data_IF_354579015708
#
_entry.id   IF_354579015708
#
_cell.length_a   1.000
_cell.length_b   1.000
_cell.length_c   1.000
_cell.angle_alpha   90.00
_cell.angle_beta   90.00
_cell.angle_gamma   90.00
#
_symmetry.space_group_name_H-M   'P 1'
#
loop_
_entity.id
_entity.type
_entity.pdbx_description
1 polymer ?
#
# COMPACT_ATOMS: atom_id res chain seq x y z
N UNK A 1 -27.98 0.74 -5.20
CA UNK A 1 -26.96 0.73 -3.70
C UNK A 1 -25.84 2.03 -3.52
N UNK A 2 -25.42 2.08 -2.67
CA UNK A 2 -24.68 3.61 -2.50
C UNK A 2 -23.74 3.72 -0.89
N UNK A 3 -22.33 3.83 -1.17
CA UNK A 3 -21.33 4.47 0.16
C UNK A 3 -21.90 6.02 0.30
N UNK A 4 -22.29 6.06 1.44
CA UNK A 4 -22.31 7.80 1.47
C UNK A 4 -21.01 8.79 2.03
N UNK A 5 -20.43 10.12 1.88
CA UNK A 5 -19.67 10.57 2.03
C UNK A 5 -19.96 11.38 3.14
N UNK A 6 -19.65 11.26 4.45
CA UNK A 6 -20.50 11.94 5.87
C UNK A 6 -19.32 12.53 6.31
N UNK A 7 -18.02 12.97 6.26
CA UNK A 7 -16.63 13.16 6.73
C UNK A 7 -15.87 13.58 6.12
N UNK A 8 -14.96 14.82 6.57
CA UNK A 8 -13.96 14.96 6.34
C UNK A 8 -13.16 15.73 7.20
N UNK A 9 -11.17 15.57 6.99
CA UNK A 9 -10.64 16.49 7.90
C UNK A 9 -11.01 16.31 9.44
N UNK A 10 -11.36 14.90 9.80
CA UNK A 10 -11.80 14.80 11.29
C UNK A 10 -12.88 15.31 11.37
N UNK A 11 -13.93 15.95 10.52
CA UNK A 11 -15.03 16.91 10.67
C UNK A 11 -16.28 15.86 10.50
N UNK A 12 -17.22 15.35 10.70
CA UNK A 12 -18.66 14.90 10.45
C UNK A 12 -19.80 15.98 9.83
N UNK A 13 -20.34 15.69 8.61
CA UNK A 13 -21.25 16.43 7.86
C UNK A 13 -22.61 16.03 8.53
N UNK A 14 -22.80 15.10 9.22
CA UNK A 14 -23.90 14.27 10.05
C UNK A 14 -23.79 14.08 11.36
N UNK A 15 -25.23 14.06 11.79
CA UNK A 15 -24.95 12.96 13.34
C UNK A 15 -24.99 11.77 13.16
N UNK A 16 -24.74 11.05 14.47
CA UNK A 16 -25.06 8.92 14.25
C UNK A 16 -26.49 9.00 14.50
N UNK A 17 -27.60 10.26 14.93
CA UNK A 17 -28.82 10.10 14.49
C UNK A 17 -29.33 9.31 13.03
N UNK A 18 -28.36 10.88 12.47
CA UNK A 18 -29.12 11.06 11.13
C UNK A 18 -28.56 9.71 10.48
N UNK A 19 -27.15 8.88 10.61
CA UNK A 19 -26.50 8.65 10.43
C UNK A 19 -27.63 6.92 10.45
N UNK A 20 -27.82 6.70 11.54
CA UNK A 20 -28.67 5.88 11.80
C UNK A 20 -30.11 5.71 10.97
N UNK A 21 -30.61 6.51 11.08
CA UNK A 21 -32.28 7.10 10.06
C UNK A 21 -31.87 6.52 8.67
N UNK A 22 -30.60 7.07 8.08
CA UNK A 22 -30.39 6.13 6.80
C UNK A 22 -30.27 5.16 6.27
N UNK A 23 -29.50 4.11 7.83
CA UNK A 23 -29.36 2.92 7.57
C UNK A 23 -30.54 1.98 7.77
N UNK A 24 -31.87 2.71 8.63
CA UNK A 24 -33.32 1.94 9.10
C UNK A 24 -33.99 2.40 7.47
N UNK A 25 -33.86 3.98 6.71
CA UNK A 25 -34.43 4.10 6.11
C UNK A 25 -34.42 3.10 4.35
N UNK A 26 -32.94 3.21 4.32
CA UNK A 26 -32.67 2.13 3.62
C UNK A 26 -31.62 0.80 3.87
N UNK A 27 -32.09 0.02 4.38
CA UNK A 27 -31.18 -1.08 4.76
C UNK A 27 -30.68 -1.98 3.53
N UNK A 28 -31.16 -2.14 2.58
CA UNK A 28 -30.16 -2.65 1.41
C UNK A 28 -29.82 -1.58 0.39
N UNK A 29 -29.92 -0.66 0.49
CA UNK A 29 -29.61 0.30 -0.58
C UNK A 29 -28.22 1.20 0.12
N UNK A 30 -28.30 1.10 1.35
CA UNK A 30 -27.41 1.74 1.86
C UNK A 30 -25.89 1.01 2.18
N UNK A 31 -24.75 0.65 1.47
CA UNK A 31 -23.95 0.03 1.38
C UNK A 31 -23.13 -0.09 2.66
N UNK A 32 -23.53 1.43 3.27
CA UNK A 32 -22.29 2.07 4.50
C UNK A 32 -21.87 3.36 4.52
N UNK A 33 -20.93 3.39 5.21
CA UNK A 33 -20.79 5.29 5.20
C UNK A 33 -18.73 5.14 5.20
N UNK A 34 -18.69 6.49 4.63
CA UNK A 34 -16.99 6.47 4.58
C UNK A 34 -16.42 8.54 4.46
N UNK A 35 -15.54 8.39 5.37
CA UNK A 35 -14.91 9.89 5.53
C UNK A 35 -13.32 9.88 4.63
N UNK A 36 -12.98 10.86 5.07
CA UNK A 36 -11.54 11.00 3.80
C UNK A 36 -10.68 12.29 4.19
N UNK A 37 -9.62 12.46 4.35
CA UNK A 37 -8.34 13.16 4.84
C UNK A 37 -8.58 13.43 5.86
N UNK A 38 -8.69 12.37 6.77
CA UNK A 38 -8.86 12.84 8.32
C UNK A 38 -7.43 12.67 8.41
N UNK A 39 -6.96 13.91 8.52
CA UNK A 39 -5.36 14.58 8.51
C UNK A 39 -4.84 15.84 9.74
N UNK A 40 -6.21 15.56 10.48
CA UNK A 40 -5.90 16.85 11.73
C UNK A 40 -5.10 15.96 12.79
N UNK A 41 -4.25 15.91 12.74
CA UNK A 41 -2.82 15.18 14.00
C UNK A 41 -3.80 15.00 15.19
N UNK A 42 -4.17 16.11 15.38
CA UNK A 42 -4.48 16.18 16.96
C UNK A 42 -5.96 16.53 17.09
N UNK A 43 -6.84 16.13 16.04
CA UNK A 43 -8.40 15.48 16.53
C UNK A 43 -8.32 14.47 16.23
N UNK A 44 -7.49 13.51 15.73
CA UNK A 44 -7.76 12.56 15.15
C UNK A 44 -7.74 11.34 15.89
N UNK A 45 -7.58 11.12 17.61
CA UNK A 45 -7.93 9.88 18.24
C UNK A 45 -9.26 10.65 18.94
N UNK A 46 -9.50 11.46 19.28
CA UNK A 46 -10.72 12.22 19.34
C UNK A 46 -12.06 11.57 18.26
N UNK A 47 -11.96 12.11 16.96
CA UNK A 47 -12.79 11.84 16.24
C UNK A 47 -12.87 10.18 16.19
N UNK A 48 -12.18 9.28 16.23
CA UNK A 48 -12.16 8.03 16.02
C UNK A 48 -13.18 7.54 17.46
N UNK A 49 -12.62 8.23 18.65
CA UNK A 49 -13.23 7.65 19.60
C UNK A 49 -14.97 7.94 19.49
N UNK A 50 -14.58 9.12 19.64
CA UNK A 50 -16.27 10.18 19.64
C UNK A 50 -17.22 9.54 18.28
N UNK A 51 -16.90 9.82 17.21
CA UNK A 51 -17.42 9.35 16.10
C UNK A 51 -17.39 8.07 15.18
N UNK A 52 -16.09 7.83 15.16
CA UNK A 52 -15.79 6.64 14.28
C UNK A 52 -16.14 5.53 14.75
N UNK A 53 -15.94 5.20 15.97
CA UNK A 53 -15.98 3.74 16.42
C UNK A 53 -17.48 3.77 16.87
N UNK A 54 -18.12 4.74 17.14
CA UNK A 54 -19.56 4.81 16.89
C UNK A 54 -20.37 4.57 16.31
N UNK A 55 -19.96 5.05 14.83
CA UNK A 55 -20.43 4.60 13.47
C UNK A 55 -20.30 3.54 12.88
N UNK A 56 -18.66 2.36 13.31
CA UNK A 56 -18.34 1.38 13.33
C UNK A 56 -19.41 0.69 13.77
N UNK A 57 -19.78 0.70 15.20
CA UNK A 57 -20.68 -0.26 15.74
C UNK A 57 -21.84 -0.36 15.40
N UNK A 58 -22.35 1.06 14.56
CA UNK A 58 -23.75 0.69 14.04
C UNK A 58 -23.77 0.69 12.82
N UNK A 59 -22.64 0.09 11.98
CA UNK A 59 -22.42 -0.06 10.52
C UNK A 59 -21.92 -2.18 10.77
N UNK A 60 -21.69 -2.48 11.92
CA UNK A 60 -21.66 -3.84 12.91
C UNK A 60 -23.13 -3.97 12.84
N UNK A 61 -24.29 -3.80 13.53
CA UNK A 61 -25.50 -3.76 14.46
C UNK A 61 -26.46 -3.86 12.92
N UNK A 62 -26.54 -2.71 12.09
CA UNK A 62 -27.11 -2.81 10.93
C UNK A 62 -26.29 -3.86 9.59
N UNK A 63 -25.88 -4.96 10.08
CA UNK A 63 -25.77 -6.13 8.96
C UNK A 63 -24.24 -5.80 8.12
N UNK A 64 -23.37 -5.87 9.05
CA UNK A 64 -22.13 -5.52 8.62
C UNK A 64 -21.86 -4.58 7.51
N UNK A 65 -22.34 -2.91 7.50
CA UNK A 65 -22.29 -2.14 6.37
C UNK A 65 -20.59 -1.82 6.38
N UNK A 66 -20.47 -0.94 5.33
CA UNK A 66 -19.11 -0.71 5.37
C UNK A 66 -18.41 0.61 6.19
N UNK A 67 -17.80 0.47 6.99
CA UNK A 67 -17.14 1.80 7.75
C UNK A 67 -15.93 1.88 6.94
N UNK A 68 -15.24 2.78 5.97
CA UNK A 68 -14.05 3.43 5.57
C UNK A 68 -13.84 4.52 5.95
N UNK A 69 -12.50 4.95 5.77
CA UNK A 69 -11.63 5.64 6.03
C UNK A 69 -10.75 6.37 4.38
N UNK A 70 -10.61 7.46 4.21
CA UNK A 70 -9.99 7.07 2.87
C UNK A 70 -8.57 8.33 3.01
N UNK A 71 -7.24 8.05 3.41
CA UNK A 71 -6.14 8.79 4.14
C UNK A 71 -5.12 8.78 3.56
N UNK A 72 -4.59 9.97 3.38
CA UNK A 72 -2.81 10.15 2.76
C UNK A 72 -1.96 10.47 4.06
N UNK A 73 -0.68 10.83 3.11
CA UNK A 73 0.25 10.79 3.66
C UNK A 73 1.10 9.79 3.97
N UNK A 74 1.28 9.99 5.42
CA UNK A 74 1.59 7.97 6.11
C UNK A 74 0.69 7.51 6.86
N UNK A 75 -0.41 8.24 6.69
CA UNK A 75 -2.04 7.44 7.79
C UNK A 75 -1.83 6.56 8.12
N UNK A 76 -1.63 5.58 6.83
CA UNK A 76 -1.90 3.82 7.30
C UNK A 76 -1.11 3.12 8.21
N UNK A 77 0.00 3.63 8.06
CA UNK A 77 0.89 2.93 9.13
C UNK A 77 1.10 3.87 10.42
N UNK A 78 0.42 5.25 10.01
CA UNK A 78 0.84 5.72 11.73
C UNK A 78 -0.02 6.33 12.28
N UNK A 79 -1.58 6.48 11.74
CA UNK A 79 -2.77 6.58 12.76
C UNK A 79 -3.48 5.22 13.20
N UNK A 80 -3.36 3.97 12.57
CA UNK A 80 -3.38 3.04 13.35
C UNK A 80 -2.41 2.71 14.64
N UNK A 81 -1.62 3.31 14.66
CA UNK A 81 -0.44 2.85 15.43
C UNK A 81 -0.44 3.55 17.01
N UNK A 82 -1.56 4.49 16.82
CA UNK A 82 -2.29 5.60 17.99
C UNK A 82 -3.45 4.53 18.83
N UNK A 83 -3.49 4.11 19.88
CA UNK A 83 -4.51 3.35 20.56
C UNK A 83 -5.39 3.52 20.25
N UNK A 84 -6.42 4.77 20.14
CA UNK A 84 -7.77 4.85 20.17
C UNK A 84 -8.80 4.71 18.53
N UNK A 85 -7.33 4.85 17.82
CA UNK A 85 -7.69 5.25 16.27
C UNK A 85 -7.91 3.29 16.07
N UNK A 86 -6.82 2.58 17.10
CA UNK A 86 -6.51 1.10 16.39
C UNK A 86 -8.10 0.53 16.34
N UNK A 87 -8.08 0.52 18.06
CA UNK A 87 -9.48 0.42 18.82
C UNK A 87 -10.67 0.53 17.97
N UNK A 88 -10.72 1.73 17.68
CA UNK A 88 -11.93 1.88 16.79
C UNK A 88 -12.15 1.63 15.26
N UNK A 89 -10.87 1.03 14.57
CA UNK A 89 -10.55 0.50 13.58
C UNK A 89 -11.11 -1.05 13.45
N UNK A 90 -10.36 -1.62 14.46
CA UNK A 90 -10.49 -3.17 14.56
C UNK A 90 -10.45 -3.85 15.66
N UNK A 91 -10.79 -3.82 16.71
CA UNK A 91 -11.33 -4.36 18.26
C UNK A 91 -12.95 -4.68 17.98
N UNK A 92 -13.60 -5.44 18.39
CA UNK A 92 -14.72 -6.02 18.60
C UNK A 92 -15.55 -5.99 17.12
N UNK A 93 -14.51 -7.00 16.35
CA UNK A 93 -14.94 -7.28 15.14
C UNK A 93 -14.90 -6.08 13.93
N UNK A 94 -14.69 -5.24 14.21
CA UNK A 94 -15.08 -3.67 13.70
C UNK A 94 -14.27 -4.02 12.02
N UNK A 95 -12.96 -4.84 12.38
CA UNK A 95 -11.95 -5.33 11.20
C UNK A 95 -12.46 -5.59 10.00
N UNK A 96 -13.85 -6.29 10.45
CA UNK A 96 -14.74 -6.68 9.09
C UNK A 96 -15.50 -6.15 8.41
N UNK A 97 -16.10 -4.92 8.96
CA UNK A 97 -16.22 -3.46 8.07
C UNK A 97 -15.48 -2.60 7.69
N UNK A 98 -14.53 -2.55 8.31
CA UNK A 98 -13.23 -1.32 8.21
C UNK A 98 -12.72 -1.66 7.02
N UNK A 99 -12.28 -0.66 5.83
CA UNK A 99 -11.42 -0.86 4.72
C UNK A 99 -10.50 0.03 5.00
N UNK A 100 -9.55 -0.15 4.56
CA UNK A 100 -8.35 0.33 4.25
C UNK A 100 -8.60 1.43 2.74
N UNK A 101 -8.46 2.48 2.18
CA UNK A 101 -8.61 3.27 1.02
C UNK A 101 -7.14 3.80 0.26
N UNK A 102 -6.84 3.42 -0.88
CA UNK A 102 -5.81 4.35 -1.44
C UNK A 102 -6.47 5.61 -1.72
N UNK A 103 -5.34 6.62 -1.24
CA UNK A 103 -5.53 8.33 -1.62
C UNK A 103 -4.06 9.21 -1.29
N UNK A 104 -3.44 8.48 -2.41
CA UNK A 104 -1.62 8.93 -2.36
C UNK A 104 -1.33 10.52 -3.02
N UNK A 105 -2.72 11.11 -2.98
CA UNK A 105 -2.18 12.35 -4.06
C UNK A 105 -1.19 13.60 -3.32
N UNK A 106 -0.89 13.73 -1.97
CA UNK A 106 -0.17 14.32 -1.03
C UNK A 106 0.72 13.89 -0.98
N UNK A 107 0.94 12.66 -1.23
CA UNK A 107 1.85 11.76 -0.61
C UNK A 107 3.52 11.45 -1.10
N UNK A 108 4.61 12.15 -0.42
CA UNK A 108 5.96 11.77 -0.71
C UNK A 108 5.94 10.20 -0.60
N UNK A 109 5.65 9.46 0.15
CA UNK A 109 6.04 8.10 1.00
C UNK A 109 4.89 7.30 0.82
N UNK A 110 4.31 7.05 -0.59
CA UNK A 110 3.44 6.28 -0.69
C UNK A 110 3.78 4.54 -0.81
N UNK A 111 4.51 4.33 -0.88
CA UNK A 111 5.02 2.81 -0.58
C UNK A 111 5.21 2.93 0.85
N UNK A 112 5.10 2.95 1.94
CA UNK A 112 4.92 2.93 3.09
C UNK A 112 3.37 2.61 3.27
N UNK A 113 2.57 3.97 2.71
CA UNK A 113 1.60 3.35 3.12
C UNK A 113 1.05 2.10 2.38
N UNK A 114 1.26 1.87 0.72
CA UNK A 114 1.08 0.18 0.41
C UNK A 114 1.58 -0.56 1.27
N UNK A 115 3.01 -0.33 1.64
CA UNK A 115 3.42 -1.83 2.56
C UNK A 115 2.52 -1.62 4.31
N UNK A 116 2.09 -0.71 4.62
CA UNK A 116 0.75 -0.60 5.70
C UNK A 116 -0.59 -1.08 5.28
N UNK A 117 -0.96 -0.92 4.19
CA UNK A 117 -2.03 -1.56 4.18
C UNK A 117 -1.55 -3.23 3.88
N UNK A 118 -1.11 -3.14 3.41
CA UNK A 118 -0.29 -4.88 3.15
C UNK A 118 -0.05 -5.36 4.13
N UNK A 119 0.51 -4.63 5.29
CA UNK A 119 0.80 -5.69 6.67
C UNK A 119 -0.48 -5.95 7.36
N UNK A 120 -1.44 -4.68 7.26
CA UNK A 120 -2.86 -4.44 8.25
C UNK A 120 -3.51 -5.83 7.87
N UNK A 121 -3.34 -6.11 6.21
CA UNK A 121 -4.04 -7.70 5.40
C UNK A 121 -3.51 -8.37 6.06
N UNK A 122 -2.24 -8.71 6.39
CA UNK A 122 -1.21 -10.02 5.90
C UNK A 122 -1.93 -9.94 7.86
N UNK A 123 -1.87 -9.06 8.48
CA UNK A 123 -2.35 -9.14 10.10
C UNK A 123 -3.96 -9.89 10.54
N UNK A 124 -4.78 -9.73 9.01
CA UNK A 124 -5.74 -10.27 9.62
C UNK A 124 -6.87 -8.32 9.93
N UNK A 125 -6.09 -7.49 10.16
CA UNK A 125 -7.06 -6.49 10.91
C UNK A 125 -7.61 -5.92 9.89
N UNK A 126 -7.67 -5.88 8.25
CA UNK A 126 -8.45 -5.82 7.50
C UNK A 126 -8.61 -6.55 6.81
N UNK A 127 -10.06 -7.13 6.17
CA UNK A 127 -10.42 -7.91 5.01
C UNK A 127 -10.39 -7.69 3.79
N UNK A 128 -10.98 -5.80 4.07
CA UNK A 128 -11.25 -5.10 2.07
C UNK A 128 -9.98 -4.23 2.05
N UNK A 129 -9.57 -3.77 0.91
CA UNK A 129 -8.86 -2.28 0.30
C UNK A 129 -9.86 -2.02 -0.68
N UNK A 130 -9.92 -0.58 -0.56
CA UNK A 130 -10.27 0.39 -1.49
C UNK A 130 -9.14 0.79 -2.54
N UNK A 131 -8.33 0.52 -3.70
CA UNK A 131 -7.73 1.23 -4.63
C UNK A 131 -8.82 2.05 -5.40
N UNK A 132 -8.75 3.81 -4.79
CA UNK A 132 -8.89 5.29 -5.47
C UNK A 132 -7.76 5.20 -6.49
N UNK A 133 -8.65 5.48 -7.75
CA UNK A 133 -7.05 6.56 -8.58
C UNK A 133 -8.39 6.98 -9.30
N UNK A 134 -7.33 8.34 -9.34
CA UNK A 134 -7.98 9.59 -9.75
C UNK A 134 -7.04 10.24 -10.08
N UNK A 135 -7.56 11.52 -10.87
CA UNK A 135 -6.20 12.24 -11.83
C UNK A 135 -4.68 13.02 -11.40
N UNK A 136 -5.18 13.23 -9.66
CA UNK A 136 -4.19 13.98 -9.00
C UNK A 136 -3.51 13.19 -8.06
N UNK A 137 -3.85 11.78 -7.99
CA UNK A 137 -3.28 10.37 -7.04
C UNK A 137 -1.43 10.73 -7.50
N UNK A 138 -0.73 11.55 -8.62
CA UNK A 138 0.35 11.36 -8.88
C UNK A 138 0.53 13.11 -8.62
N UNK A 139 -0.02 13.91 -8.03
CA UNK A 139 0.31 14.83 -7.59
C UNK A 139 1.87 15.07 -6.87
N UNK A 140 3.01 15.91 -7.43
CA UNK A 140 4.39 15.83 -6.95
C UNK A 140 4.39 16.96 -5.71
N UNK A 141 3.56 18.07 -6.33
CA UNK A 141 3.66 19.61 -5.27
C UNK A 141 2.25 20.06 -5.27
N UNK A 142 1.81 20.40 -4.08
CA UNK A 142 0.38 20.62 -4.06
C UNK A 142 0.54 22.58 -4.40
N UNK A 143 1.68 23.05 -4.67
CA UNK A 143 1.96 24.78 -4.74
C UNK A 143 1.98 24.75 -6.53
N UNK A 144 2.03 23.14 -7.13
CA UNK A 144 1.72 23.20 -8.55
C UNK A 144 0.46 22.14 -9.05
N UNK A 145 -0.47 22.44 -9.66
CA UNK A 145 -1.34 21.73 -9.43
C UNK A 145 -2.20 21.25 -10.93
N UNK A 146 -1.01 21.27 -11.68
CA UNK A 146 -1.34 20.72 -13.54
C UNK A 146 -0.11 19.83 -14.05
N UNK A 147 0.80 18.83 -13.34
CA UNK A 147 1.59 17.71 -13.41
C UNK A 147 1.05 16.38 -13.22
N UNK A 148 -0.21 16.44 -13.34
CA UNK A 148 -0.85 14.77 -13.47
C UNK A 148 -0.60 14.26 -14.92
N UNK A 149 -0.14 13.05 -14.69
CA UNK A 149 0.13 11.84 -15.73
C UNK A 149 -1.28 11.58 -16.45
N UNK A 150 -1.15 12.16 -17.86
CA UNK A 150 -2.11 12.24 -18.62
C UNK A 150 -2.25 10.59 -19.15
N UNK A 151 -1.38 9.75 -19.07
CA UNK A 151 -1.38 8.03 -19.14
C UNK A 151 -1.70 7.05 -18.82
N UNK A 152 -2.37 5.99 -18.96
CA UNK A 152 -2.71 5.17 -18.57
C UNK A 152 -1.70 4.11 -17.58
N UNK A 153 -0.48 4.11 -17.87
CA UNK A 153 0.46 3.04 -17.77
C UNK A 153 0.50 3.04 -15.64
N UNK A 154 0.43 4.33 -15.35
CA UNK A 154 0.87 4.56 -14.12
C UNK A 154 -0.23 3.83 -12.93
N UNK A 155 -1.34 3.95 -13.13
CA UNK A 155 -2.21 4.03 -12.99
C UNK A 155 -2.74 2.35 -13.00
N UNK A 156 -2.40 1.58 -14.14
CA UNK A 156 -2.81 0.67 -14.38
C UNK A 156 -1.47 -0.23 -13.69
N UNK A 157 -0.38 0.10 -13.54
CA UNK A 157 0.68 -1.11 -12.35
C UNK A 157 0.51 -0.87 -11.04
N UNK A 158 -0.80 0.72 -10.76
CA UNK A 158 -0.87 0.92 -9.48
C UNK A 158 -2.12 -0.17 -8.74
N UNK A 159 -2.90 -0.54 -9.61
CA UNK A 159 -4.04 -1.23 -9.67
C UNK A 159 -3.34 -3.02 -9.74
N UNK A 160 -2.65 -3.39 -10.70
CA UNK A 160 -2.10 -4.66 -10.40
C UNK A 160 -1.09 -5.15 -9.12
N UNK A 161 -0.40 -4.04 -8.68
CA UNK A 161 0.52 -4.32 -7.17
C UNK A 161 -0.52 -4.57 -6.49
N UNK A 162 -1.43 -3.69 -6.09
CA UNK A 162 -2.43 -3.58 -5.31
C UNK A 162 -3.12 -4.44 -5.07
N UNK A 163 -3.75 -5.55 -6.47
CA UNK A 163 -4.79 -6.50 -6.41
C UNK A 163 -3.91 -7.79 -5.71
N UNK A 164 -2.25 -8.02 -5.57
CA UNK A 164 -1.46 -8.29 -5.28
C UNK A 164 -1.55 -8.56 -4.07
N UNK A 165 -2.18 -7.42 -3.41
CA UNK A 165 -1.88 -7.00 -1.71
C UNK A 165 -3.10 -6.83 -0.91
N UNK A 166 -4.27 -8.08 -1.57
CA UNK A 166 -5.38 -8.45 -1.09
C UNK A 166 -6.55 -7.40 -1.72
N UNK A 167 -6.50 -6.28 -2.66
CA UNK A 167 -7.54 -5.72 -3.12
C UNK A 167 -8.88 -6.18 -3.03
N UNK A 168 -9.87 -5.57 -3.05
CA UNK A 168 -11.29 -6.11 -2.56
C UNK A 168 -12.25 -5.37 -3.76
N UNK A 169 -12.12 -3.64 -4.19
CA UNK A 169 -12.94 -3.03 -4.92
C UNK A 169 -11.87 -2.16 -5.28
N UNK A 170 -12.14 -1.36 -6.73
CA UNK A 170 -12.00 -0.25 -7.35
C UNK A 170 -12.38 1.00 -7.51
N UNK A 171 -12.60 1.56 -7.32
CA UNK A 171 -13.29 3.51 -7.23
C UNK A 171 -12.10 4.09 -8.27
N UNK A 172 -12.57 4.42 -9.87
CA UNK A 172 -12.10 4.68 -10.72
C UNK A 172 -12.72 6.40 -11.34
N UNK A 173 -11.57 7.19 -10.93
CA UNK A 173 -12.73 8.39 -10.96
C UNK A 173 -11.21 9.38 -12.30
N UNK A 174 -10.61 7.96 -12.66
CA UNK A 174 -10.12 8.65 -14.18
C UNK A 174 -11.04 8.56 -15.37
N UNK A 175 -12.74 8.15 -15.22
CA UNK A 175 -13.63 7.95 -16.38
C UNK A 175 -14.15 9.03 -15.96
N UNK A 176 -13.03 10.05 -16.79
CA UNK A 176 -14.43 11.50 -16.81
C UNK A 176 -14.97 11.36 -18.22
N UNK A 177 -16.22 11.46 -18.02
CA UNK A 177 -17.52 11.79 -18.60
C UNK A 177 -17.42 12.66 -19.39
N UNK A 178 -17.17 13.07 -20.68
CA UNK A 178 -16.89 13.79 -21.54
C UNK A 178 -19.09 13.82 -21.72
N UNK A 179 -19.40 14.64 -20.64
CA UNK A 179 -20.67 15.12 -20.97
C UNK A 179 -21.13 15.87 -22.02
N UNK A 180 -21.42 14.84 -23.02
CA UNK A 180 -22.57 15.05 -24.59
C UNK A 180 -23.29 14.80 -24.84
N UNK A 181 -22.36 13.12 -24.90
CA UNK A 181 -23.31 11.74 -25.70
C UNK A 181 -23.89 10.61 -24.84
N UNK A 182 -24.73 10.50 -24.70
CA UNK A 182 -25.74 9.37 -24.51
C UNK A 182 -25.24 7.87 -24.70
N UNK A 183 -23.85 8.00 -25.38
CA UNK A 183 -22.66 6.69 -24.96
C UNK A 183 -21.91 6.87 -23.76
N UNK A 184 -21.67 6.27 -22.75
CA UNK A 184 -20.21 6.27 -21.62
C UNK A 184 -19.05 6.07 -22.38
N UNK A 185 -18.49 6.36 -23.03
CA UNK A 185 -16.80 6.58 -23.56
C UNK A 185 -16.12 6.72 -22.47
N UNK A 186 -15.41 5.71 -22.37
CA UNK A 186 -14.05 5.63 -21.22
C UNK A 186 -13.00 6.16 -22.06
N UNK A 187 -12.49 7.60 -21.07
CA UNK A 187 -11.45 8.69 -22.23
C UNK A 187 -9.70 7.55 -22.36
N UNK A 188 -9.14 8.01 -22.95
CA UNK A 188 -7.71 7.58 -23.71
C UNK A 188 -7.51 6.84 -22.11
N UNK A 189 -7.06 7.72 -20.95
CA UNK A 189 -6.47 7.07 -19.27
C UNK A 189 -7.23 6.08 -18.63
N UNK A 190 -8.44 5.74 -18.96
CA UNK A 190 -9.02 4.67 -18.55
C UNK A 190 -8.58 3.46 -19.35
N UNK A 191 -8.68 3.36 -20.95
CA UNK A 191 -8.62 2.67 -21.38
C UNK A 191 -7.15 1.89 -21.76
N UNK A 192 -6.61 3.09 -21.28
CA UNK A 192 -4.84 2.02 -20.98
C UNK A 192 -4.67 2.02 -19.74
N UNK A 193 -5.90 2.17 -18.59
CA UNK A 193 -5.61 1.77 -17.39
C UNK A 193 -6.35 0.66 -17.09
N UNK A 194 -7.62 0.90 -16.47
CA UNK A 194 -8.72 0.49 -15.67
C UNK A 194 -9.96 -0.36 -16.70
N UNK A 195 -9.99 0.31 -18.04
CA UNK A 195 -9.83 -0.90 -19.05
C UNK A 195 -9.12 -2.10 -19.30
N UNK A 196 -7.99 -2.36 -19.09
CA UNK A 196 -6.96 -3.54 -19.69
C UNK A 196 -6.84 -3.98 -18.01
N UNK A 197 -7.06 -3.65 -17.01
CA UNK A 197 -6.78 -4.14 -15.67
C UNK A 197 -8.10 -5.13 -15.45
N UNK A 198 -9.63 -4.85 -16.08
CA UNK A 198 -10.85 -5.40 -15.85
C UNK A 198 -10.60 -6.27 -16.92
N UNK A 199 -9.67 -6.56 -17.86
CA UNK A 199 -9.95 -7.33 -19.01
C UNK A 199 -8.93 -8.85 -18.20
N UNK A 200 -7.42 -8.17 -17.65
CA UNK A 200 -6.60 -8.76 -16.84
C UNK A 200 -7.37 -9.72 -15.95
N UNK A 201 -8.16 -9.11 -14.78
CA UNK A 201 -9.38 -9.77 -14.18
C UNK A 201 -9.90 -10.94 -14.26
N UNK A 202 -10.81 -10.52 -15.21
CA UNK A 202 -11.89 -11.28 -16.18
C UNK A 202 -11.10 -12.76 -16.84
N UNK A 203 -9.77 -12.28 -17.36
CA UNK A 203 -8.99 -13.78 -17.84
C UNK A 203 -8.10 -14.69 -16.04
N UNK A 204 -8.48 -13.99 -15.09
CA UNK A 204 -7.98 -14.45 -13.42
C UNK A 204 -6.30 -14.82 -14.33
N UNK A 205 -5.44 -13.77 -14.50
CA UNK A 205 -4.22 -13.36 -14.53
C UNK A 205 -3.49 -12.79 -13.60
N UNK A 206 -4.64 -11.53 -12.79
CA UNK A 206 -4.63 -10.87 -11.59
C UNK A 206 -5.56 -11.47 -10.97
N UNK A 207 -5.53 -11.14 -10.09
CA UNK A 207 -6.46 -11.14 -9.03
C UNK A 207 -5.91 -10.99 -7.10
N UNK A 208 -7.02 -11.22 -6.86
CA UNK A 208 -6.51 -10.59 -5.07
C UNK A 208 -6.70 -12.29 -4.32
N UNK A 209 -5.20 -12.45 -3.25
CA UNK A 209 -4.86 -13.92 -3.15
C UNK A 209 -5.47 -14.03 -1.57
N UNK A 210 -5.62 -14.41 -1.18
CA UNK A 210 -5.63 -14.42 0.82
C UNK A 210 -4.41 -14.55 1.26
N UNK A 211 -4.32 -13.93 2.37
CA UNK A 211 -2.81 -13.66 2.77
C UNK A 211 -1.57 -14.40 2.87
N UNK A 212 -2.43 -15.99 3.11
CA UNK A 212 -1.27 -16.94 3.32
C UNK A 212 -0.78 -17.63 1.74
N UNK A 213 -1.08 -16.75 0.75
CA UNK A 213 -1.37 -17.29 -0.78
C UNK A 213 -0.07 -16.08 -0.90
N UNK A 214 0.02 -15.06 -0.56
CA UNK A 214 0.78 -14.32 -0.70
C UNK A 214 2.31 -14.60 0.08
N UNK A 215 3.25 -14.97 -0.71
CA UNK A 215 4.49 -15.76 -0.17
C UNK A 215 5.57 -14.49 0.01
N UNK A 216 5.43 -13.51 -0.84
CA UNK A 216 6.36 -12.79 -1.49
C UNK A 216 6.73 -11.51 0.11
N UNK A 217 6.04 -11.96 0.67
CA UNK A 217 6.39 -10.81 2.13
C UNK A 217 7.80 -11.53 2.71
N UNK A 218 8.72 -10.30 3.39
CA UNK A 218 9.62 -10.50 3.86
C UNK A 218 9.47 -11.57 5.39
N UNK A 219 10.36 -12.63 5.49
CA UNK A 219 10.32 -12.53 7.01
C UNK A 219 10.75 -11.95 7.94
N UNK A 220 10.91 -10.75 7.84
CA UNK A 220 11.16 -9.72 8.87
C UNK A 220 10.24 -8.43 8.70
N UNK A 221 9.40 -8.03 9.65
CA UNK A 221 8.37 -7.24 9.31
C UNK A 221 8.72 -5.77 10.35
N UNK A 222 7.54 -4.21 10.20
CA UNK A 222 8.21 -3.28 10.99
C UNK A 222 6.79 -3.03 11.69
N UNK A 223 7.33 -2.76 13.31
CA UNK A 223 5.86 -2.68 13.74
C UNK A 223 6.14 -0.68 14.41
N UNK A 224 4.86 -0.24 14.00
CA UNK A 224 4.62 1.07 13.77
C UNK A 224 4.38 1.53 15.52
N UNK A 225 5.08 2.35 15.77
CA UNK A 225 5.22 2.81 17.87
C UNK A 225 4.40 4.36 17.10
N UNK A 226 3.53 4.44 18.15
CA UNK A 226 2.62 6.14 17.96
C UNK A 226 3.88 7.18 18.04
N UNK A 227 4.26 7.84 16.94
CA UNK A 227 5.24 8.95 16.42
C UNK A 227 5.43 9.82 16.97
N UNK A 228 6.35 10.79 17.42
CA UNK A 228 6.08 12.02 18.10
C UNK A 228 5.78 13.20 17.26
N UNK A 229 5.25 13.87 17.84
CA UNK A 229 3.94 15.15 17.41
C UNK A 229 4.93 15.64 15.86
N UNK A 230 5.88 16.31 16.41
CA UNK A 230 6.79 17.31 15.10
C UNK A 230 7.12 16.51 14.25
N UNK A 231 7.33 14.55 14.08
CA UNK A 231 7.57 13.76 12.79
C UNK A 231 6.08 13.46 12.25
N UNK A 232 5.14 13.69 12.98
CA UNK A 232 3.46 13.90 12.46
C UNK A 232 3.38 14.73 11.46
N UNK A 233 3.42 15.69 12.11
CA UNK A 233 3.10 17.16 11.71
C UNK A 233 3.90 17.31 10.10
N UNK A 234 5.33 16.94 10.04
CA UNK A 234 6.19 16.82 8.75
C UNK A 234 4.88 15.86 7.72
N UNK A 235 4.97 14.15 8.42
CA UNK A 235 4.16 13.46 7.76
C UNK A 235 2.64 13.89 7.24
N UNK A 236 1.97 14.36 7.91
CA UNK A 236 0.52 14.93 7.48
C UNK A 236 0.65 16.08 7.18
N UNK A 237 1.53 17.34 6.29
CA UNK A 237 1.57 18.95 6.33
C UNK A 237 1.03 18.70 4.46
N UNK A 238 0.09 17.84 3.85
CA UNK A 238 0.11 17.78 2.73
C UNK A 238 -0.68 19.67 2.48
N UNK A 239 -1.94 19.92 2.71
CA UNK A 239 -2.68 21.02 2.67
C UNK A 239 -1.80 22.53 3.41
N UNK A 240 -0.90 22.13 4.65
CA UNK A 240 0.11 23.38 5.49
C UNK A 240 1.65 23.04 5.50
N UNK A 241 1.92 23.29 3.92
CA UNK A 241 3.31 23.12 4.11
C UNK A 241 3.98 24.63 4.36
N UNK A 242 3.14 25.49 4.79
CA UNK A 242 3.84 26.66 5.93
C UNK A 242 4.46 26.36 7.03
N UNK A 243 3.32 25.31 7.47
CA UNK A 243 4.10 24.78 9.02
C UNK A 243 5.62 23.81 9.88
N UNK A 244 5.59 23.94 8.11
CA UNK A 244 7.17 23.06 8.21
C UNK A 244 8.34 23.73 8.78
N UNK A 245 9.16 23.31 9.58
CA UNK A 245 10.23 23.45 10.47
C UNK A 245 11.15 23.07 10.14
N UNK A 246 12.64 23.62 9.71
CA UNK A 246 14.04 22.56 10.20
C UNK A 246 14.22 22.21 11.29
N UNK A 247 14.51 20.55 11.38
CA UNK A 247 15.04 19.95 12.24
C UNK A 247 15.60 18.75 12.27
N UNK A 248 16.94 18.92 12.76
CA UNK A 248 18.30 18.42 12.75
C UNK A 248 17.70 16.47 13.20
N UNK A 249 17.25 16.34 14.03
CA UNK A 249 16.48 14.70 14.56
C UNK A 249 15.72 14.26 13.52
N UNK A 250 15.09 15.47 12.93
CA UNK A 250 13.87 15.05 11.87
C UNK A 250 14.77 14.36 10.26
N UNK A 251 15.76 15.05 10.22
CA UNK A 251 16.76 14.46 9.23
C UNK A 251 17.79 13.38 9.66
N UNK A 252 17.80 12.84 10.26
CA UNK A 252 18.27 11.60 10.91
C UNK A 252 17.61 10.97 11.26
N UNK A 253 15.87 10.64 11.00
CA UNK A 253 14.88 9.65 11.39
C UNK A 253 15.02 8.61 10.34
N UNK A 254 14.69 7.32 11.02
CA UNK A 254 14.64 6.63 10.02
C UNK A 254 13.62 6.15 8.46
N UNK A 255 12.40 7.08 8.97
CA UNK A 255 11.58 7.84 7.93
C UNK A 255 11.52 9.15 7.75
N UNK A 256 12.72 9.78 7.06
CA UNK A 256 12.78 11.23 7.43
C UNK A 256 11.80 11.61 5.78
N UNK A 257 11.64 13.29 5.93
CA UNK A 257 11.47 13.86 4.45
C UNK A 257 9.77 13.45 4.20
N UNK A 258 8.84 13.54 4.85
CA UNK A 258 7.86 12.46 4.62
C UNK A 258 6.59 13.78 4.00
N UNK A 259 6.44 14.87 4.20
CA UNK A 259 5.83 16.08 3.76
C UNK A 259 5.96 16.55 2.74
N UNK A 260 5.30 17.17 1.66
CA UNK A 260 4.43 17.44 0.74
C UNK A 260 5.97 18.20 -0.12
N UNK A 261 6.14 18.99 0.84
CA UNK A 261 7.40 19.93 0.01
C UNK A 261 8.81 18.83 -0.39
N UNK A 262 8.76 17.98 0.03
CA UNK A 262 10.10 17.61 -0.09
C UNK A 262 10.23 16.48 -1.48
N UNK A 263 9.12 16.57 -2.40
CA UNK A 263 9.17 15.56 -3.74
C UNK A 263 10.12 15.82 -4.76
N UNK A 264 10.70 17.21 -4.50
CA UNK A 264 11.98 17.12 -5.70
C UNK A 264 13.22 17.02 -4.98
N UNK A 265 13.00 16.25 -3.83
CA UNK A 265 14.56 15.85 -3.51
C UNK A 265 14.99 14.54 -3.18
N UNK A 266 15.91 14.11 -3.35
CA UNK A 266 16.22 13.01 -3.09
C UNK A 266 16.09 12.12 -1.94
N UNK A 267 15.67 10.78 -1.48
CA UNK A 267 15.67 10.27 -0.96
C UNK A 267 17.01 10.23 -0.05
N UNK A 268 17.32 9.98 1.81
CA UNK A 268 18.27 10.70 2.07
C UNK A 268 18.96 8.54 2.54
N UNK A 269 20.15 8.69 2.13
CA UNK A 269 20.82 7.07 2.23
C UNK A 269 20.52 6.69 3.35
N UNK A 270 20.33 6.95 4.86
CA UNK A 270 20.23 6.09 5.63
C UNK A 270 18.56 6.03 5.50
N UNK A 271 17.76 6.54 5.05
CA UNK A 271 16.25 6.76 4.99
C UNK A 271 15.95 5.13 4.57
N UNK A 272 15.00 4.30 5.50
CA UNK A 272 14.32 3.07 5.78
C UNK A 272 13.72 3.07 3.80
N UNK A 273 13.07 4.48 3.47
CA UNK A 273 12.44 4.02 2.36
C UNK A 273 13.48 3.67 1.05
N UNK A 274 15.00 4.33 1.01
CA UNK A 274 15.60 3.82 0.53
C UNK A 274 16.36 3.16 0.45
N UNK A 275 16.85 2.60 1.49
CA UNK A 275 17.57 1.05 1.58
C UNK A 275 16.61 0.16 1.67
N UNK A 276 15.48 0.08 1.81
CA UNK A 276 14.15 -1.65 1.72
C UNK A 276 13.60 -1.22 0.70
N UNK A 277 13.13 0.08 -0.09
CA UNK A 277 12.30 0.19 -1.00
C UNK A 277 13.04 0.63 -2.69
N UNK A 278 14.63 0.64 -2.19
CA UNK A 278 15.45 1.32 -3.55
C UNK A 278 15.45 2.70 -3.91
N UNK A 279 14.67 3.71 -2.99
CA UNK A 279 13.92 4.75 -3.76
C UNK A 279 15.23 6.25 -3.58
N UNK A 280 14.57 6.47 -4.86
CA UNK A 280 15.91 7.37 -4.99
C UNK A 280 15.68 8.52 -4.89
N UNK A 281 14.28 8.96 -4.69
CA UNK A 281 13.59 10.34 -4.83
C UNK A 281 12.50 10.22 -4.11
N UNK A 282 11.92 11.74 -3.06
CA UNK A 282 11.10 11.57 -2.59
C UNK A 282 9.54 11.55 -3.62
N UNK A 283 9.21 11.22 -4.22
CA UNK A 283 8.47 10.99 -4.98
C UNK A 283 8.40 10.06 -6.12
N UNK A 284 7.71 9.66 -6.30
CA UNK A 284 7.40 8.61 -7.99
C UNK A 284 7.55 7.08 -7.60
N UNK A 285 7.14 6.60 -6.11
CA UNK A 285 6.95 5.41 -5.61
C UNK A 285 6.19 4.77 -5.28
N UNK A 286 4.66 5.28 -5.87
CA UNK A 286 3.62 4.44 -5.92
C UNK A 286 3.26 2.40 -5.81
N UNK A 287 4.49 2.57 -6.79
CA UNK A 287 4.76 0.87 -6.73
C UNK A 287 6.24 0.63 -6.28
N UNK A 288 6.67 0.59 -5.51
CA UNK A 288 8.23 0.55 -4.98
C UNK A 288 8.77 -0.66 -5.79
N UNK A 289 10.26 -0.80 -5.89
CA UNK A 289 11.03 -1.63 -6.00
C UNK A 289 11.44 -2.52 -4.53
N UNK A 290 11.09 -3.94 -4.51
CA UNK A 290 11.16 -4.90 -3.15
C UNK A 290 11.96 -5.87 -3.06
N UNK A 291 13.61 -5.47 -3.18
CA UNK A 291 14.74 -6.21 -3.07
C UNK A 291 14.73 -6.74 -1.93
N UNK A 292 14.17 -6.83 -1.08
CA UNK A 292 14.25 -7.96 -0.02
C UNK A 292 12.79 -8.61 0.15
N UNK A 293 11.47 -8.89 -0.92
CA UNK A 293 10.29 -8.77 -0.60
C UNK A 293 9.45 -8.02 -0.25
N UNK A 294 8.37 -7.95 0.11
CA UNK A 294 7.40 -7.19 0.52
C UNK A 294 7.33 -7.02 2.21
N UNK A 295 7.26 -5.64 2.42
CA UNK A 295 7.55 -5.34 4.00
C UNK A 295 6.33 -5.45 4.56
N UNK A 296 6.25 -6.22 5.40
CA UNK A 296 4.94 -6.16 6.79
C UNK A 296 4.97 -4.78 7.67
N UNK A 297 4.32 -3.85 7.31
CA UNK A 297 4.09 -3.05 8.41
C UNK A 297 2.78 -2.90 9.20
N UNK A 298 3.00 -3.06 10.46
CA UNK A 298 1.81 -3.04 11.29
C UNK A 298 2.18 -2.23 12.91
N UNK A 299 0.55 -1.73 13.47
CA UNK A 299 0.87 -0.96 14.54
C UNK A 299 1.08 -1.82 15.43
N UNK A 300 1.71 -1.53 16.52
CA UNK A 300 2.69 -1.93 17.43
C UNK A 300 1.29 -2.95 18.43
N UNK A 301 -0.13 -2.74 18.34
CA UNK A 301 -1.61 -3.07 19.01
C UNK A 301 -1.38 -4.46 18.71
N UNK A 302 -0.69 -5.05 17.56
CA UNK A 302 -1.11 -5.73 16.73
C UNK A 302 -0.68 -7.56 17.21
N UNK A 303 -1.37 -8.55 17.31
CA UNK A 303 -1.01 -9.65 17.74
C UNK A 303 0.07 -10.13 16.25
N UNK A 304 1.32 -9.92 16.36
CA UNK A 304 2.33 -10.04 15.80
C UNK A 304 2.49 -11.65 14.96
N UNK A 305 1.77 -12.93 16.17
CA UNK A 305 2.16 -14.12 15.30
C UNK A 305 0.65 -14.42 14.84
N UNK A 306 -0.02 -13.54 13.95
CA UNK A 306 -1.21 -13.41 13.14
C UNK A 306 -0.64 -12.89 11.76
N UNK A 307 0.35 -12.43 11.73
CA UNK A 307 1.12 -12.17 10.29
C UNK A 307 1.93 -12.73 9.10
N UNK A 308 1.07 -13.12 8.69
CA UNK A 308 1.56 -14.39 8.03
C UNK A 308 2.78 -13.92 6.97
N UNK A 309 3.91 -15.19 7.15
CA UNK A 309 5.12 -15.09 6.62
C UNK A 309 6.12 -14.27 7.57
N UNK A 310 5.64 -13.37 8.13
CA UNK A 310 6.26 -12.56 9.10
C UNK A 310 7.20 -13.42 10.26
N UNK A 311 8.52 -13.89 10.87
CA UNK A 311 9.01 -14.14 11.69
C UNK A 311 9.68 -13.34 13.05
N UNK A 312 10.38 -12.17 12.38
CA UNK A 312 10.91 -11.18 13.12
C UNK A 312 10.57 -9.69 12.67
N UNK A 313 10.89 -9.21 13.87
CA UNK A 313 10.70 -8.12 13.70
C UNK A 313 11.55 -6.62 14.42
N UNK A 314 11.12 -5.47 13.36
CA UNK A 314 11.87 -4.23 13.70
C UNK A 314 10.75 -3.44 14.47
N UNK A 315 11.06 -2.57 15.07
CA UNK A 315 10.10 -1.73 16.10
C UNK A 315 10.37 0.29 15.68
N UNK A 316 9.72 0.64 15.35
CA UNK A 316 9.88 2.37 15.22
C UNK A 316 8.61 3.04 15.42
N UNK A 317 9.08 4.61 15.77
CA UNK A 317 8.43 5.30 15.61
C UNK A 317 8.28 6.38 14.71
N UNK A 318 8.92 6.47 13.89
CA UNK A 318 9.37 7.25 12.49
C UNK A 318 10.65 7.43 12.60
N UNK A 319 11.20 8.33 13.66
CA UNK A 319 12.46 8.96 14.42
C UNK A 319 13.39 7.71 14.79
N UNK A 320 13.59 6.99 15.35
CA UNK A 320 13.98 5.84 15.83
C UNK A 320 13.77 4.30 15.55
N UNK A 321 14.50 3.34 14.93
CA UNK A 321 14.28 1.78 15.05
C UNK A 321 15.08 0.89 15.99
N UNK A 322 14.27 0.07 16.23
CA UNK A 322 15.11 -1.01 17.79
C UNK A 322 14.20 -2.28 17.38
N UNK A 323 15.40 -3.29 18.03
CA UNK A 323 15.13 -4.66 18.03
C UNK A 323 13.70 -4.93 19.35
N UNK A 324 13.41 -5.69 19.42
CA UNK A 324 12.58 -5.94 21.41
C UNK A 324 13.75 -5.46 22.03
N UNK A 325 13.63 -5.45 23.40
CA UNK A 325 14.99 -4.98 24.28
C UNK A 325 15.65 -4.97 23.85
N UNK A 326 16.00 -3.95 22.36
CA UNK A 326 17.71 -3.61 22.03
C UNK A 326 17.63 -1.90 21.90
N UNK A 327 18.47 -1.49 22.10
CA UNK A 327 18.65 -0.19 21.82
C UNK A 327 18.05 0.60 20.53
N UNK A 328 17.36 2.34 20.66
CA UNK A 328 17.14 3.02 19.74
C UNK A 328 18.14 3.30 18.77
N UNK A 329 18.33 3.12 17.33
CA UNK A 329 19.16 3.51 16.64
C UNK A 329 18.52 4.57 15.48
N UNK A 330 19.27 5.06 15.06
CA UNK A 330 18.64 6.35 13.93
C UNK A 330 19.46 6.45 13.04
N UNK A 331 19.45 7.30 11.60
CA UNK A 331 20.26 7.32 10.84
C UNK A 331 21.03 5.93 10.21
N UNK A 332 22.14 6.29 9.75
CA UNK A 332 23.33 5.19 9.22
C UNK A 332 23.54 4.11 9.96
N UNK A 333 23.37 4.25 11.39
CA UNK A 333 23.65 3.02 12.25
C UNK A 333 22.33 1.90 12.18
N UNK A 334 20.74 2.57 12.45
CA UNK A 334 19.63 1.67 11.82
C UNK A 334 19.64 1.50 10.57
N UNK A 335 20.01 2.33 9.60
CA UNK A 335 20.23 1.46 8.20
C UNK A 335 20.24 0.30 8.11
N UNK A 336 22.49 0.57 8.12
CA UNK A 336 22.81 -0.81 8.04
C UNK A 336 22.51 -2.32 8.45
N UNK A 337 22.25 -2.08 9.67
CA UNK A 337 21.30 -3.08 10.57
C UNK A 337 20.31 -3.70 10.20
N UNK A 338 19.22 -2.80 10.13
CA UNK A 338 17.79 -2.81 9.31
C UNK A 338 18.29 -3.84 7.20
N UNK A 339 18.81 -3.41 6.67
CA UNK A 339 19.56 -3.78 5.25
C UNK A 339 19.93 -4.63 5.66
N UNK A 340 20.97 -5.50 6.52
CA UNK A 340 21.48 -6.06 6.56
C UNK A 340 20.66 -7.79 7.07
N UNK A 341 19.57 -7.07 7.92
CA UNK A 341 18.68 -8.52 8.20
C UNK A 341 17.70 -8.31 7.60
N UNK A 342 17.29 -7.73 6.34
CA UNK A 342 16.37 -7.58 5.11
C UNK A 342 16.75 -8.39 4.19
N UNK A 343 18.47 -8.13 4.13
CA UNK A 343 19.02 -8.95 2.93
C UNK A 343 19.49 -10.57 3.44
N UNK A 344 19.57 -10.72 5.15
CA UNK A 344 19.42 -12.46 5.34
C UNK A 344 18.01 -12.68 5.15
N UNK A 345 16.89 -11.83 5.44
CA UNK A 345 15.78 -12.60 5.45
C UNK A 345 15.36 -12.71 3.41
N UNK A 346 15.49 -12.09 2.86
CA UNK A 346 15.51 -12.35 1.74
C UNK A 346 15.84 -13.47 1.01
N UNK A 347 16.79 -14.15 1.58
CA UNK A 347 17.32 -15.71 0.98
C UNK A 347 16.33 -16.78 1.34
N UNK A 348 15.24 -16.25 2.24
CA UNK A 348 14.63 -17.38 2.22
C UNK A 348 13.09 -17.04 1.80
N UNK A 349 13.32 -16.30 0.91
CA UNK A 349 12.03 -16.32 0.01
C UNK A 349 11.60 -17.11 -1.10
N UNK A 350 10.80 -17.68 -1.24
CA UNK A 350 10.47 -18.26 -1.93
C UNK A 350 10.97 -18.17 -3.93
N UNK A 351 11.41 -17.25 -4.09
CA UNK A 351 11.56 -16.47 -5.20
C UNK A 351 11.97 -15.29 -4.82
N UNK A 352 13.77 -15.49 -5.23
CA UNK A 352 14.51 -14.02 -4.75
C UNK A 352 14.91 -14.07 -6.31
N UNK A 353 14.80 -12.42 -6.22
CA UNK A 353 15.13 -11.31 -7.26
C UNK A 353 16.91 -10.72 -7.08
N UNK A 354 17.27 -10.74 -8.52
CA UNK A 354 19.08 -10.63 -8.37
C UNK A 354 18.75 -9.23 -9.42
N UNK A 355 19.95 -8.34 -9.59
CA UNK A 355 19.64 -7.11 -10.60
C UNK A 355 19.53 -5.99 -10.14
N UNK A 356 19.10 -5.18 -10.99
CA UNK A 356 18.15 -4.15 -10.90
C UNK A 356 16.53 -4.40 -10.20
N UNK A 357 16.43 -3.69 -8.94
CA UNK A 357 14.95 -4.32 -7.97
C UNK A 357 14.15 -4.08 -8.65
N UNK A 358 12.86 -4.79 -9.10
CA UNK A 358 11.84 -4.10 -9.49
C UNK A 358 10.97 -4.82 -8.33
N UNK A 359 9.20 -3.80 -8.38
CA UNK A 359 8.24 -4.59 -7.74
C UNK A 359 8.08 -6.02 -7.89
N UNK A 360 8.43 -6.81 -7.03
CA UNK A 360 8.22 -8.31 -6.81
C UNK A 360 7.04 -8.65 -6.14
N UNK A 361 5.98 -9.61 -6.29
CA UNK A 361 5.43 -10.39 -5.66
C UNK A 361 4.97 -11.53 -6.23
N UNK A 362 5.16 -12.37 -5.25
CA UNK A 362 4.82 -14.55 -5.94
C UNK A 362 3.52 -14.55 -5.00
N UNK A 363 2.57 -15.41 -5.54
CA UNK A 363 1.37 -15.67 -5.32
C UNK A 363 1.47 -17.03 -5.15
N UNK A 364 0.94 -18.13 -4.45
CA UNK A 364 0.36 -19.29 -4.37
C UNK A 364 -0.79 -19.49 -4.95
N UNK A 365 -1.21 -19.84 -6.44
CA UNK A 365 -2.12 -20.16 -7.14
C UNK A 365 -2.72 -21.86 -6.46
N UNK A 366 -1.88 -22.57 -6.68
CA UNK A 366 -2.36 -23.94 -6.79
C UNK A 366 -1.06 -24.61 -5.26
N UNK A 367 -1.22 -25.94 -5.24
CA UNK A 367 -0.22 -26.40 -4.81
C UNK A 367 1.10 -26.13 -5.11
N UNK A 368 0.83 -26.95 -6.40
CA UNK A 368 2.63 -26.90 -7.27
C UNK A 368 2.54 -25.59 -8.57
N UNK A 369 1.53 -24.90 -8.25
CA UNK A 369 1.78 -23.35 -9.25
C UNK A 369 2.14 -21.98 -8.45
N UNK A 370 2.68 -21.88 -9.17
CA UNK A 370 2.99 -20.00 -8.09
C UNK A 370 3.15 -18.87 -9.42
N UNK A 371 2.43 -17.90 -9.30
CA UNK A 371 2.47 -16.54 -10.22
C UNK A 371 3.06 -15.77 -9.55
N UNK A 372 4.18 -15.04 -10.43
CA UNK A 372 5.06 -14.02 -9.94
C UNK A 372 4.54 -12.49 -10.95
N UNK A 373 4.55 -11.49 -10.46
CA UNK A 373 4.27 -10.33 -10.67
C UNK A 373 5.37 -9.33 -10.31
N UNK A 374 5.59 -9.23 -11.61
CA UNK A 374 7.56 -8.46 -11.82
C UNK A 374 6.85 -6.85 -12.40
N UNK A 375 7.19 -5.98 -11.41
CA UNK A 375 6.38 -4.55 -11.74
C UNK A 375 7.57 -3.18 -12.30
N UNK A 376 7.70 -2.88 -13.14
CA UNK A 376 8.80 -1.52 -13.28
C UNK A 376 8.57 -0.30 -11.79
N UNK A 377 9.02 -0.46 -11.59
CA UNK A 377 8.93 0.76 -10.41
C UNK A 377 8.71 2.58 -10.97
N UNK A 378 9.18 2.59 -11.59
CA UNK A 378 9.82 3.91 -12.34
C UNK A 378 8.29 4.35 -13.21
N UNK A 379 7.82 5.50 -12.81
CA UNK A 379 6.32 5.95 -13.64
C UNK A 379 6.95 7.36 -14.26
N UNK A 380 7.86 8.04 -13.84
CA UNK A 380 8.85 9.16 -13.96
C UNK A 380 9.85 9.15 -14.98
N UNK A 381 10.34 7.67 -14.56
CA UNK A 381 11.61 7.44 -15.47
C UNK A 381 11.09 5.99 -15.84
N UNK A 382 10.53 5.36 -16.48
CA UNK A 382 10.24 4.05 -17.05
C UNK A 382 11.64 3.66 -17.60
N UNK A 383 11.67 1.96 -17.19
CA UNK A 383 13.11 1.55 -17.85
C UNK A 383 12.57 0.28 -17.60
N UNK A 384 13.61 -0.52 -19.44
CA UNK A 384 13.31 -1.80 -19.39
C UNK A 384 14.15 -2.36 -18.62
N UNK A 385 14.26 -3.52 -17.62
CA UNK A 385 14.54 -4.31 -16.33
C UNK A 385 15.10 -5.72 -16.87
N UNK A 386 15.75 -6.11 -17.07
CA UNK A 386 16.30 -8.24 -17.07
C UNK A 386 16.54 -8.14 -15.39
N UNK A 387 15.40 -8.94 -14.98
CA UNK A 387 15.97 -9.56 -13.51
C UNK A 387 15.84 -10.92 -13.65
N UNK A 388 17.17 -11.49 -12.86
CA UNK A 388 17.37 -12.74 -12.64
C UNK A 388 16.42 -13.32 -11.33
N UNK A 389 15.41 -14.72 -11.39
CA UNK A 389 14.41 -14.93 -10.83
C UNK A 389 15.80 -16.51 -9.80
N UNK A 390 15.24 -16.48 -8.87
CA UNK A 390 16.15 -17.23 -7.81
C UNK A 390 14.64 -18.18 -7.57
N UNK A 391 14.82 -19.74 -7.71
CA UNK A 391 14.01 -20.45 -6.87
C UNK A 391 14.85 -21.18 -5.80
N UNK A 392 13.79 -20.98 -4.57
CA UNK A 392 14.52 -21.71 -3.42
C UNK A 392 13.43 -22.75 -2.66
N UNK A 393 12.58 -23.01 -3.52
CA UNK A 393 11.77 -24.34 -3.05
C UNK A 393 12.06 -25.33 -4.01
N UNK A 394 11.80 -26.47 -2.91
CA UNK A 394 12.84 -27.95 -3.76
C UNK A 394 12.36 -28.47 -4.87
N UNK A 395 12.27 -29.46 -5.74
CA UNK A 395 12.46 -29.64 -6.70
C UNK A 395 12.45 -29.40 -8.25
N UNK A 396 11.86 -29.96 -9.25
CA UNK A 396 12.04 -29.12 -10.71
C UNK A 396 11.19 -27.97 -11.22
N UNK A 397 11.26 -27.49 -11.73
CA UNK A 397 10.13 -26.96 -12.20
C UNK A 397 10.49 -26.17 -13.87
N UNK A 398 9.06 -25.23 -14.44
CA UNK A 398 9.02 -24.82 -15.45
C UNK A 398 8.54 -23.39 -15.44
N UNK A 399 8.99 -22.81 -16.29
CA UNK A 399 8.76 -20.70 -15.78
C UNK A 399 8.28 -20.37 -17.32
N UNK A 400 6.82 -19.65 -17.51
CA UNK A 400 6.17 -19.19 -18.62
C UNK A 400 5.71 -17.77 -18.18
N UNK A 401 6.16 -17.16 -19.21
CA UNK A 401 5.65 -15.52 -19.53
C UNK A 401 4.21 -15.88 -19.61
N UNK A 402 2.57 -15.32 -18.82
CA UNK A 402 1.86 -15.73 -18.80
C UNK A 402 0.98 -14.49 -20.15
N UNK A 403 1.70 -13.51 -20.75
CA UNK A 403 0.90 -12.34 -21.49
C UNK A 403 1.27 -12.59 -22.59
N UNK A 404 2.50 -13.69 -22.58
CA UNK A 404 3.34 -14.07 -24.30
C UNK A 404 3.34 -14.93 -24.48
N UNK A 405 3.03 -16.17 -23.62
CA UNK A 405 3.08 -17.47 -23.94
C UNK A 405 4.75 -17.75 -24.16
N UNK A 406 5.50 -16.98 -23.80
CA UNK A 406 7.32 -17.84 -24.18
C UNK A 406 7.80 -18.27 -22.87
N UNK A 407 7.77 -19.65 -23.10
CA UNK A 407 8.65 -20.00 -22.09
C UNK A 407 10.50 -19.68 -21.60
N UNK A 408 10.31 -19.91 -20.34
CA UNK A 408 11.64 -19.15 -20.07
C UNK A 408 12.47 -20.30 -19.13
N UNK A 409 13.90 -20.52 -20.17
CA UNK A 409 14.71 -21.26 -19.51
C UNK A 409 14.98 -21.14 -18.23
N UNK A 410 14.70 -22.63 -16.79
CA UNK A 410 15.44 -22.80 -16.05
C UNK A 410 17.03 -23.40 -15.94
N UNK A 411 17.89 -22.65 -15.55
CA UNK A 411 19.16 -23.56 -15.00
C UNK A 411 19.67 -23.24 -13.91
N UNK A 412 20.39 -24.64 -12.99
CA UNK A 412 20.13 -24.08 -11.39
C UNK A 412 19.65 -23.12 -10.86
N UNK A 413 18.29 -24.07 -10.91
CA UNK A 413 16.87 -23.47 -10.33
C UNK A 413 17.13 -21.66 -10.65
N UNK A 414 17.43 -21.39 -11.46
CA UNK A 414 17.74 -19.53 -12.07
C UNK A 414 16.62 -19.26 -13.43
N UNK A 415 16.18 -18.38 -13.84
CA UNK A 415 15.49 -17.87 -14.82
C UNK A 415 16.03 -16.41 -15.29
N UNK A 416 15.43 -15.97 -16.47
CA UNK A 416 15.92 -14.45 -15.96
C UNK A 416 14.39 -14.09 -16.90
N UNK A 417 13.94 -12.87 -16.16
CA UNK A 417 12.75 -12.20 -17.02
C UNK A 417 12.68 -10.86 -17.21
N UNK A 418 12.30 -10.15 -18.22
CA UNK A 418 11.90 -9.09 -18.91
C UNK A 418 11.19 -8.11 -18.45
N UNK A 419 10.80 -7.61 -17.96
CA UNK A 419 10.18 -6.43 -17.39
C UNK A 419 10.02 -4.94 -18.23
N UNK A 420 8.86 -4.69 -19.27
CA UNK A 420 8.98 -3.63 -20.01
C UNK A 420 8.71 -2.02 -18.94
N UNK A 421 9.67 -1.13 -19.81
CA UNK A 421 9.31 0.04 -19.32
C UNK A 421 8.03 0.53 -19.24
N UNK A 422 7.51 1.18 -18.11
CA UNK A 422 6.57 1.50 -17.81
C UNK A 422 5.05 0.36 -17.23
N UNK A 423 5.55 -0.70 -17.46
CA UNK A 423 4.85 -2.15 -17.79
C UNK A 423 5.47 -2.98 -16.41
N UNK A 424 4.79 -4.53 -16.80
CA UNK A 424 4.86 -5.60 -15.98
C UNK A 424 4.99 -6.84 -16.69
N UNK A 425 5.66 -7.65 -16.24
CA UNK A 425 5.68 -9.45 -16.93
C UNK A 425 4.74 -9.85 -15.29
N UNK A 426 3.52 -11.07 -16.20
CA UNK A 426 3.36 -11.72 -14.96
C UNK A 426 4.28 -13.43 -15.06
N UNK A 427 4.52 -14.11 -14.67
CA UNK A 427 5.11 -15.64 -14.67
C UNK A 427 4.65 -16.55 -14.16
N UNK A 428 3.92 -18.03 -14.69
CA UNK A 428 3.78 -18.92 -13.89
C UNK A 428 5.02 -19.73 -13.98
N UNK A 429 5.15 -20.30 -12.73
CA UNK A 429 6.52 -21.18 -12.41
C UNK A 429 5.48 -22.41 -11.97
N UNK A 430 5.80 -23.44 -12.30
CA UNK A 430 4.86 -24.49 -11.87
C UNK A 430 6.15 -25.61 -11.48
N UNK A 431 5.94 -26.75 -10.61
CA UNK A 431 6.47 -27.50 -9.76
C UNK A 431 6.28 -29.07 -11.16
N UNK A 432 7.38 -29.43 -11.73
CA UNK A 432 7.14 -30.58 -12.73
C UNK A 432 7.13 -32.01 -11.24
N UNK A 433 6.16 -32.98 -11.48
CA UNK A 433 5.62 -33.92 -10.89
C UNK A 433 6.98 -35.20 -11.19
#
# INVERSE_FOLDING_TARGET
PCLFYIGHSCMPFITLDTAEKILQAAPEYCLGFYTAEDEQVELIPRFFEYYFKPLANMCLRYGNKRCMTKNKGLWWITSPARPPVFDALFREGRNRITMAATEDSNSRTPEMNLMGRGGLWQAGLIQQNDVSIHSDLFSFNRFHQWEYPRVGHPYLRLLVAHATLGMTQVNSRIREYTSTRETADIETLGKESTGIFFKLLGKGLVFSPKPEDALGYSTVGLVMHPPPGDWLEDAHNGHSPEKWVEDEQLHQAVIPHNGSLWGMTNTPDHALQKILFNKQRQFGYQVPPTPYGLVAIVPAETDLSQVKGVKSWWHTDGVYAWKDGGSRLTGMEAATRMQADFAEAAQRLPFQQHGEPVFLNSLRVAQDHYRLFLIDPGWLDPADHEVTIEIHLEGEFTAQDTLNHRELSIRENRFTVDVPAGLFTIVDVRRIN
#
